data_IF_518719858137
#
_entry.id   IF_518719858137
#
_cell.length_a   1.000
_cell.length_b   1.000
_cell.length_c   1.000
_cell.angle_alpha   90.00
_cell.angle_beta   90.00
_cell.angle_gamma   90.00
#
_symmetry.space_group_name_H-M   'P 1'
#
loop_
_entity.id
_entity.type
_entity.pdbx_description
1 polymer ?
#
# COMPACT_ATOMS: atom_id res chain seq x y z
N UNK A 1 -8.36 5.27 5.34
CA UNK A 1 -9.84 4.15 5.42
C UNK A 1 -10.40 4.04 3.76
N UNK A 2 -10.63 3.16 3.33
CA UNK A 2 -11.41 3.39 1.90
C UNK A 2 -12.25 2.20 1.87
N UNK A 3 -12.66 2.45 0.44
CA UNK A 3 -13.98 1.44 0.19
C UNK A 3 -13.55 0.59 -1.29
N UNK A 4 -13.20 -0.86 -1.62
CA UNK A 4 -12.38 -1.26 -2.44
C UNK A 4 -13.51 -2.74 -2.79
N UNK A 5 -13.99 -2.79 -4.05
CA UNK A 5 -15.05 -4.40 -4.43
C UNK A 5 -15.48 -4.23 -3.12
N UNK A 6 -16.36 -3.46 -2.56
CA UNK A 6 -17.19 -3.75 -0.70
C UNK A 6 -16.89 -3.90 0.72
N UNK A 7 -15.33 -4.11 0.29
CA UNK A 7 -14.88 -4.47 1.47
C UNK A 7 -14.10 -2.98 2.41
N UNK A 8 -13.93 -2.34 3.51
CA UNK A 8 -13.45 -1.31 4.22
C UNK A 8 -12.15 -2.43 3.99
N UNK A 9 -11.20 -0.95 4.09
CA UNK A 9 -9.48 -1.25 4.19
C UNK A 9 -8.55 -0.24 4.80
N UNK A 10 -8.15 -0.59 6.06
CA UNK A 10 -7.06 0.43 6.24
C UNK A 10 -5.78 0.68 5.78
N UNK A 11 -5.53 1.37 5.48
CA UNK A 11 -4.19 1.94 4.16
C UNK A 11 -2.97 1.63 4.99
N UNK A 12 -3.13 1.93 6.51
CA UNK A 12 -2.48 2.24 7.08
C UNK A 12 -1.54 0.74 7.79
N UNK A 13 -2.75 0.46 7.86
CA UNK A 13 -2.41 -1.14 8.32
C UNK A 13 -1.74 -2.10 7.45
N UNK A 14 -2.16 -1.59 5.82
CA UNK A 14 -1.05 -2.34 5.19
C UNK A 14 -0.14 -2.02 4.96
N UNK A 15 0.67 -0.48 4.74
CA UNK A 15 1.71 0.52 4.87
C UNK A 15 2.35 -0.49 6.45
N UNK A 16 2.15 -0.18 7.37
CA UNK A 16 2.45 -0.58 8.73
C UNK A 16 3.19 -2.65 8.01
N UNK A 17 2.27 -3.27 7.83
CA UNK A 17 2.88 -4.44 7.53
C UNK A 17 3.79 -4.52 6.39
N UNK A 18 3.87 -3.87 5.59
CA UNK A 18 4.66 -3.38 4.29
C UNK A 18 5.91 -3.20 4.98
N UNK A 19 6.04 -2.30 6.10
CA UNK A 19 7.33 -2.09 6.42
C UNK A 19 8.17 -2.85 7.12
N UNK A 20 7.08 -3.61 7.49
CA UNK A 20 8.18 -5.39 8.43
C UNK A 20 8.61 -5.59 7.14
N UNK A 21 8.86 -5.69 6.03
CA UNK A 21 9.20 -6.53 5.15
C UNK A 21 11.12 -5.83 5.13
N UNK A 22 12.03 -6.24 5.08
CA UNK A 22 13.17 -5.97 5.49
C UNK A 22 13.82 -5.00 4.45
N UNK A 23 13.27 -5.36 3.18
CA UNK A 23 13.81 -4.60 1.97
C UNK A 23 13.34 -3.03 1.80
N UNK A 24 12.12 -3.26 2.47
CA UNK A 24 11.31 -2.02 2.50
C UNK A 24 12.02 -0.53 3.44
N UNK A 25 12.24 0.68 3.25
CA UNK A 25 12.48 1.83 4.02
C UNK A 25 10.99 2.46 4.07
N UNK A 26 10.58 3.10 2.99
CA UNK A 26 9.09 3.47 3.46
C UNK A 26 7.90 2.91 2.04
N UNK A 27 6.74 3.23 2.74
CA UNK A 27 5.51 2.69 1.82
C UNK A 27 4.74 3.91 1.75
N UNK A 28 3.74 3.65 0.97
CA UNK A 28 2.64 4.66 1.23
C UNK A 28 1.68 3.91 0.17
N UNK A 29 0.54 3.89 0.93
CA UNK A 29 -0.67 2.49 -0.19
C UNK A 29 -2.08 3.89 -0.32
N UNK A 30 -2.52 3.83 -1.53
CA UNK A 30 -3.43 4.86 -2.46
C UNK A 30 -4.26 3.73 -3.01
N UNK A 31 -5.77 4.04 -2.76
CA UNK A 31 -6.64 3.84 -4.26
C UNK A 31 -6.29 4.90 -4.84
N UNK A 32 -6.44 3.93 -6.27
CA UNK A 32 -6.22 4.40 -7.82
C UNK A 32 -7.44 4.17 -8.19
N UNK A 33 -7.59 4.79 -9.89
CA UNK A 33 -8.36 4.57 -10.48
C UNK A 33 -7.89 3.23 -11.65
N UNK A 34 -8.44 1.90 -11.60
CA UNK A 34 -8.08 1.07 -12.58
C UNK A 34 -9.11 1.11 -13.41
N UNK A 35 -8.81 -0.09 -14.71
CA UNK A 35 -9.74 -0.45 -15.87
C UNK A 35 -11.01 -1.12 -14.90
N UNK A 36 -11.08 -1.34 -13.53
CA UNK A 36 -12.66 -2.10 -13.32
C UNK A 36 -12.60 -1.56 -12.10
N UNK A 37 -12.51 -0.21 -11.96
CA UNK A 37 -12.69 0.72 -10.94
C UNK A 37 -11.39 0.63 -9.41
N UNK A 38 -11.51 1.14 -8.49
CA UNK A 38 -10.70 1.65 -7.46
C UNK A 38 -9.71 0.23 -7.15
N UNK A 39 -8.61 0.31 -7.23
CA UNK A 39 -7.38 -0.61 -6.73
C UNK A 39 -6.78 -0.14 -5.61
N UNK A 40 -5.95 -0.61 -4.61
CA UNK A 40 -4.99 -0.57 -3.93
C UNK A 40 -3.22 -0.37 -4.93
N UNK A 41 -2.35 0.40 -4.53
CA UNK A 41 -1.42 0.65 -5.53
C UNK A 41 -0.35 1.45 -4.10
N UNK A 42 0.72 0.03 -4.12
CA UNK A 42 1.67 0.52 -2.83
C UNK A 42 2.63 1.22 -3.46
N UNK A 43 3.63 2.50 -3.18
CA UNK A 43 4.72 2.92 -3.24
C UNK A 43 5.94 2.63 -2.68
N UNK A 44 7.16 2.20 -2.57
CA UNK A 44 8.07 1.71 -2.14
C UNK A 44 9.17 2.58 -2.04
N UNK A 45 9.96 2.55 -1.09
CA UNK A 45 11.38 3.12 -1.39
C UNK A 45 12.28 2.01 -0.92
N UNK A 46 13.15 1.24 -1.20
CA UNK A 46 13.81 0.41 -0.61
C UNK A 46 14.64 0.85 0.38
N UNK A 47 15.47 -0.25 1.05
CA UNK A 47 16.50 0.19 2.20
C UNK A 47 17.22 -0.27 1.13
N UNK A 48 18.35 1.24 0.88
CA UNK A 48 19.64 0.88 0.29
C UNK A 48 20.56 -0.26 0.83
N UNK A 49 20.96 -1.35 -0.14
CA UNK A 49 22.19 -1.72 0.29
C UNK A 49 23.82 -1.42 0.19
N UNK A 50 23.98 -0.59 1.85
CA UNK A 50 25.15 -0.62 1.93
C UNK A 50 26.35 -1.28 1.34
#
# INVERSE_FOLDING_TARGET
>A
QVKIRGYRIELGEIETRLLEHPAIRESVVLDVDGPLGKVLAAYLVPRSST
#
